data_IF_707365208065
#
_entry.id   IF_707365208065
#
_cell.length_a   1.000
_cell.length_b   1.000
_cell.length_c   1.000
_cell.angle_alpha   90.00
_cell.angle_beta   90.00
_cell.angle_gamma   90.00
#
_symmetry.space_group_name_H-M   'P 1'
#
loop_
_entity.id
_entity.type
_entity.pdbx_description
1 polymer ?
#
# COMPACT_ATOMS: atom_id res chain seq x y z
N UNK A 1 15.73 -15.64 -2.91
CA UNK A 1 16.28 -14.93 -2.08
C UNK A 1 15.46 -15.58 -0.60
N UNK A 2 15.78 -15.08 0.50
CA UNK A 2 15.08 -14.48 1.91
C UNK A 2 14.53 -14.03 2.08
N UNK A 3 13.04 -14.14 2.41
CA UNK A 3 12.35 -13.16 2.83
C UNK A 3 12.41 -12.58 4.03
N UNK A 4 12.28 -11.22 3.38
CA UNK A 4 12.72 -10.07 4.46
C UNK A 4 11.99 -9.82 5.45
N UNK A 5 12.25 -9.51 6.80
CA UNK A 5 10.99 -8.61 7.56
C UNK A 5 12.20 -7.74 8.22
N UNK A 6 11.36 -6.41 8.54
CA UNK A 6 11.88 -5.23 8.72
C UNK A 6 10.67 -3.65 9.13
N UNK A 7 11.79 -2.57 9.26
CA UNK A 7 10.94 -1.51 9.66
C UNK A 7 10.61 -0.95 8.00
N UNK A 8 9.33 -1.49 6.98
CA UNK A 8 8.79 -0.90 6.20
C UNK A 8 7.48 -0.41 5.98
N UNK A 9 7.17 0.75 5.90
CA UNK A 9 6.05 1.55 6.08
C UNK A 9 4.62 1.04 4.85
N UNK A 10 4.59 -0.14 5.64
CA UNK A 10 3.17 -0.23 5.42
C UNK A 10 1.86 -0.03 6.01
N UNK A 11 1.55 0.91 6.19
CA UNK A 11 0.52 0.95 7.46
C UNK A 11 -0.96 0.15 7.14
N UNK A 12 -1.14 0.52 5.97
CA UNK A 12 -2.90 -0.31 5.40
C UNK A 12 -2.35 -1.99 5.87
N UNK A 13 -1.51 -2.42 5.63
CA UNK A 13 -1.24 -3.80 5.64
C UNK A 13 -0.66 -4.51 7.44
N UNK A 14 0.16 -3.84 7.80
CA UNK A 14 -0.17 -3.81 9.24
C UNK A 14 -1.48 -3.53 9.74
N UNK A 15 -1.96 -2.37 9.41
CA UNK A 15 -3.17 -2.64 10.08
C UNK A 15 -4.52 -3.67 10.29
N UNK A 16 -4.35 -4.16 8.99
CA UNK A 16 -5.69 -5.65 8.42
C UNK A 16 -4.89 -6.33 9.52
N UNK A 17 -3.04 -6.54 9.51
CA UNK A 17 -2.90 -7.74 10.63
C UNK A 17 -3.05 -7.58 11.64
N UNK A 18 -2.95 -6.37 12.32
CA UNK A 18 -3.37 -6.09 13.78
C UNK A 18 -4.96 -6.23 14.20
N UNK A 19 -6.09 -6.24 13.47
CA UNK A 19 -7.20 -6.54 13.21
C UNK A 19 -7.34 -7.86 13.15
N UNK A 20 -6.84 -8.58 12.11
CA UNK A 20 -7.07 -10.17 11.78
C UNK A 20 -6.77 -10.91 12.92
N UNK A 21 -5.64 -10.41 13.75
CA UNK A 21 -4.74 -10.94 15.03
C UNK A 21 -5.85 -10.98 16.00
N UNK A 22 -6.53 -9.81 16.17
CA UNK A 22 -7.46 -9.78 17.18
C UNK A 22 -8.75 -10.26 17.07
N UNK A 23 -8.95 -10.60 16.03
CA UNK A 23 -10.01 -12.09 15.67
C UNK A 23 -9.83 -13.28 15.41
N UNK A 24 -8.34 -13.51 15.89
CA UNK A 24 -7.78 -14.78 16.12
C UNK A 24 -7.16 -15.25 14.92
N UNK A 25 -6.88 -14.50 13.78
CA UNK A 25 -6.12 -14.93 12.59
C UNK A 25 -4.87 -14.45 12.80
N UNK A 26 -3.92 -15.22 12.44
CA UNK A 26 -2.53 -14.64 12.32
C UNK A 26 -1.69 -14.48 10.79
N UNK A 27 -1.91 -13.92 10.39
CA UNK A 27 -1.60 -13.80 9.46
C UNK A 27 -0.10 -12.80 9.07
N UNK A 28 0.51 -13.12 8.45
CA UNK A 28 1.49 -12.46 8.65
C UNK A 28 2.14 -10.99 7.50
N UNK A 29 2.55 -9.85 7.68
CA UNK A 29 1.94 -8.66 6.88
C UNK A 29 3.34 -9.21 5.64
N UNK A 30 4.21 -9.69 5.65
CA UNK A 30 5.11 -9.85 4.18
C UNK A 30 3.78 -10.82 3.04
N UNK A 31 3.14 -11.56 4.16
CA UNK A 31 1.89 -12.81 2.93
C UNK A 31 0.62 -11.40 3.33
N UNK A 32 0.53 -10.55 3.38
CA UNK A 32 -1.01 -9.71 3.43
C UNK A 32 -0.11 -8.73 2.22
N UNK A 33 0.95 -7.88 2.18
CA UNK A 33 1.13 -7.17 1.22
C UNK A 33 1.21 -7.86 -0.12
N UNK A 34 1.85 -9.07 -0.30
CA UNK A 34 2.18 -10.13 -1.35
C UNK A 34 0.79 -9.77 -1.81
N UNK A 35 -0.58 -10.16 -1.20
CA UNK A 35 -2.35 -10.40 -1.56
C UNK A 35 -2.80 -9.09 -1.95
N UNK A 36 -2.24 -7.99 -1.52
CA UNK A 36 -2.59 -6.81 -1.71
C UNK A 36 -2.26 -6.48 -2.96
N UNK A 37 -1.46 -7.41 -3.79
CA UNK A 37 -1.29 -7.11 -5.32
C UNK A 37 -0.10 -5.46 -5.27
N UNK A 38 0.15 -4.96 -4.49
CA UNK A 38 1.02 -3.62 -4.69
C UNK A 38 2.67 -3.57 -5.08
N UNK A 39 3.06 -3.12 -5.55
CA UNK A 39 4.20 -2.83 -5.84
C UNK A 39 4.58 -3.67 -7.18
N UNK A 40 3.62 -3.58 -8.13
CA UNK A 40 3.42 -3.51 -9.50
C UNK A 40 3.45 -2.97 -10.73
N UNK A 41 4.17 -2.37 -11.72
CA UNK A 41 4.29 -1.19 -12.67
C UNK A 41 4.30 -0.12 -11.66
N UNK A 42 4.24 1.00 -12.46
CA UNK A 42 4.82 2.79 -12.14
C UNK A 42 3.67 3.65 -12.58
N UNK A 43 3.77 4.49 -11.43
CA UNK A 43 2.54 5.87 -12.30
C UNK A 43 3.65 6.97 -11.54
N UNK A 44 3.46 8.40 -12.89
CA UNK A 44 3.81 9.20 -12.59
C UNK A 44 2.46 10.30 -11.69
N UNK A 45 3.32 10.88 -10.73
CA UNK A 45 2.47 11.40 -9.75
C UNK A 45 2.63 13.26 -9.80
N UNK A 46 3.08 13.07 -10.74
CA UNK A 46 2.90 14.91 -11.07
C UNK A 46 3.25 14.53 -12.98
N UNK A 47 3.56 15.94 -13.43
CA UNK A 47 3.54 15.91 -14.84
C UNK A 47 5.01 16.89 -14.98
N UNK A 48 5.65 17.39 -14.07
CA UNK A 48 7.46 17.51 -14.51
C UNK A 48 7.82 17.31 -15.61
N UNK A 49 8.62 18.05 -16.80
CA UNK A 49 8.94 16.73 -17.61
C UNK A 49 10.51 16.52 -17.02
N UNK A 50 11.07 17.31 -16.56
CA UNK A 50 12.22 17.32 -16.11
C UNK A 50 12.63 16.67 -15.09
N UNK A 51 11.72 16.92 -14.18
CA UNK A 51 11.59 15.68 -12.99
C UNK A 51 10.61 15.41 -12.52
N UNK A 52 10.03 14.24 -13.40
CA UNK A 52 8.61 13.46 -12.63
C UNK A 52 9.04 13.14 -11.47
N UNK A 53 7.70 13.01 -11.00
CA UNK A 53 7.75 12.00 -9.62
C UNK A 53 7.44 10.76 -9.70
N UNK A 54 7.78 9.52 -9.32
CA UNK A 54 7.58 8.39 -9.93
C UNK A 54 6.98 7.24 -8.63
N UNK A 55 6.52 6.89 -8.75
CA UNK A 55 6.10 6.09 -7.61
C UNK A 55 5.86 4.30 -8.54
N UNK A 56 6.51 3.68 -7.87
CA UNK A 56 6.33 2.19 -7.95
C UNK A 56 5.68 1.39 -7.50
N UNK A 57 3.98 2.01 -8.21
CA UNK A 57 3.03 0.86 -7.48
C UNK A 57 1.84 1.42 -8.47
N UNK A 58 0.94 0.47 -9.18
CA UNK A 58 -0.20 1.24 -10.03
C UNK A 58 -1.48 0.50 -8.73
N UNK A 59 -1.33 0.07 -7.53
CA UNK A 59 -2.25 0.08 -6.54
C UNK A 59 -2.89 0.89 -5.84
N UNK A 60 -4.13 1.18 -5.01
CA UNK A 60 -4.92 1.84 -4.46
C UNK A 60 -5.42 0.72 -3.03
N UNK A 61 -4.32 1.23 -1.59
CA UNK A 61 -4.19 0.75 -0.47
C UNK A 61 -6.20 0.72 -0.13
N UNK A 62 -6.75 1.38 -0.24
CA UNK A 62 -8.13 1.14 -0.20
C UNK A 62 -8.98 -0.25 -0.59
N UNK A 63 -8.50 -0.13 -1.66
CA UNK A 63 -9.41 -0.92 -2.66
C UNK A 63 -8.62 -2.24 -2.34
N UNK A 64 -7.14 -2.30 -2.18
CA UNK A 64 -6.00 -3.60 -1.90
C UNK A 64 -6.73 -4.07 -0.82
N UNK A 65 -6.97 -3.80 0.39
CA UNK A 65 -7.72 -4.37 1.79
C UNK A 65 -8.76 -4.82 1.66
N UNK A 66 -9.81 -4.36 0.94
CA UNK A 66 -11.31 -5.16 0.38
C UNK A 66 -10.64 -6.43 -0.22
N UNK A 67 -9.92 -5.69 -1.27
CA UNK A 67 -9.65 -7.67 -1.87
C UNK A 67 -9.14 -8.30 -1.42
N UNK A 68 -8.28 -8.05 -0.28
CA UNK A 68 -7.05 -9.22 0.26
C UNK A 68 -8.06 -9.47 1.09
N UNK A 69 -9.18 -9.00 1.78
CA UNK A 69 -9.97 -9.58 2.68
C UNK A 69 -10.78 -10.35 2.15
N UNK A 70 -11.05 -10.47 1.04
CA UNK A 70 -12.28 -11.24 0.20
C UNK A 70 -11.41 -12.12 -0.66
N UNK A 71 -10.10 -12.34 -0.93
CA UNK A 71 -8.99 -13.36 -0.87
C UNK A 71 -9.21 -14.07 -0.17
N UNK A 72 -9.24 -14.03 1.01
CA UNK A 72 -8.82 -14.36 2.61
C UNK A 72 -10.38 -15.18 2.30
N UNK A 73 -11.29 -14.59 2.25
CA UNK A 73 -12.73 -15.62 2.66
C UNK A 73 -13.07 -15.01 3.64
N UNK A 74 -12.97 -13.68 3.82
CA UNK A 74 -13.46 -12.31 4.82
C UNK A 74 -14.92 -11.64 4.23
N UNK A 75 -15.95 -12.00 4.87
CA UNK A 75 -16.71 -11.06 4.66
C UNK A 75 -16.65 -9.79 5.64
N UNK A 76 -17.30 -8.58 5.50
CA UNK A 76 -16.81 -7.24 6.60
C UNK A 76 -17.86 -6.10 6.44
N UNK A 77 -17.91 -5.34 6.99
CA UNK A 77 -18.39 -4.04 6.62
C UNK A 77 -17.41 -3.00 6.96
N UNK A 78 -18.19 -2.09 5.23
CA UNK A 78 -17.25 -1.12 4.92
C UNK A 78 -18.06 -0.02 4.36
N UNK A 79 -17.48 1.21 5.18
CA UNK A 79 -18.00 2.38 4.84
C UNK A 79 -17.18 3.40 4.37
N UNK A 80 -17.54 4.63 3.25
CA UNK A 80 -17.02 5.41 2.75
C UNK A 80 -17.60 6.84 2.62
N UNK A 81 -17.38 7.72 2.13
CA UNK A 81 -18.33 8.83 2.15
C UNK A 81 -17.46 9.24 0.84
N UNK A 82 -18.28 9.27 -0.64
CA UNK A 82 -17.97 9.84 -2.00
C UNK A 82 -17.92 11.47 -1.90
N UNK A 83 -18.63 12.00 -1.09
CA UNK A 83 -18.39 13.11 -1.14
C UNK A 83 -18.48 14.13 0.30
N UNK A 84 -17.85 14.59 0.54
CA UNK A 84 -17.78 15.54 2.00
C UNK A 84 -19.03 15.96 2.44
N UNK A 85 -19.80 16.42 0.95
CA UNK A 85 -20.95 17.29 1.67
C UNK A 85 -22.03 16.41 2.46
N UNK A 86 -21.94 15.17 2.73
CA UNK A 86 -22.80 13.72 2.84
C UNK A 86 -22.24 13.60 4.45
N UNK A 87 -21.21 13.98 4.84
CA UNK A 87 -21.03 14.23 6.09
C UNK A 87 -21.79 14.82 7.55
N UNK A 88 -22.16 13.41 8.46
CA UNK A 88 -23.20 13.80 9.53
C UNK A 88 -21.97 12.77 10.48
N UNK A 89 -21.22 13.99 11.32
CA UNK A 89 -20.31 13.50 12.03
C UNK A 89 -20.66 12.51 13.21
N UNK A 90 -22.52 12.69 14.07
CA UNK A 90 -22.75 11.95 15.17
C UNK A 90 -23.32 10.94 14.37
N UNK A 91 -23.58 10.37 12.99
CA UNK A 91 -23.75 8.88 12.09
C UNK A 91 -22.29 7.92 12.22
N UNK A 92 -21.33 9.45 11.70
CA UNK A 92 -20.06 8.43 11.40
C UNK A 92 -19.22 7.78 13.19
N UNK A 93 -19.54 8.64 14.03
CA UNK A 93 -19.21 8.30 15.67
C UNK A 93 -19.80 7.27 15.59
N UNK A 94 -21.06 7.01 15.58
CA UNK A 94 -22.17 5.94 16.15
C UNK A 94 -21.71 4.65 14.87
N UNK A 95 -21.71 5.03 14.02
CA UNK A 95 -21.13 3.63 12.51
C UNK A 95 -20.11 3.14 13.21
N UNK A 96 -18.77 3.98 13.66
CA UNK A 96 -17.31 3.89 14.52
C UNK A 96 -17.59 2.65 15.59
N UNK A 97 -18.86 3.65 16.21
CA UNK A 97 -19.08 2.92 17.62
C UNK A 97 -19.88 1.35 17.72
N UNK A 98 -20.62 1.28 16.54
CA UNK A 98 -21.07 0.19 16.35
C UNK A 98 -19.92 -0.90 15.91
N UNK A 99 -19.47 -0.64 15.03
CA UNK A 99 -18.18 -1.52 14.57
C UNK A 99 -17.36 -2.26 15.64
N UNK A 100 -17.55 -1.15 16.01
CA UNK A 100 -16.24 -1.14 17.54
C UNK A 100 -16.51 -2.20 18.52
N UNK A 101 -18.36 -2.49 18.55
CA UNK A 101 -18.38 -4.00 19.37
C UNK A 101 -18.13 -5.30 19.14
N UNK A 102 -18.38 -5.42 18.04
CA UNK A 102 -17.38 -6.73 17.36
C UNK A 102 -16.01 -6.44 17.33
N UNK A 103 -15.24 -5.68 16.86
CA UNK A 103 -14.02 -6.07 17.48
C UNK A 103 -13.10 -4.43 16.86
N UNK A 104 -11.76 -4.34 16.72
CA UNK A 104 -11.15 -3.12 16.21
C UNK A 104 -11.39 -3.31 14.86
N UNK A 105 -11.05 -2.09 13.98
CA UNK A 105 -11.47 -1.12 12.95
C UNK A 105 -10.10 -0.78 12.32
N UNK A 106 -10.21 -1.03 10.93
CA UNK A 106 -9.01 -0.54 10.05
C UNK A 106 -9.88 0.55 9.76
N UNK A 107 -8.63 2.05 9.99
CA UNK A 107 -9.43 3.27 9.34
C UNK A 107 -8.37 3.91 8.42
N UNK A 108 -8.67 4.91 7.29
CA UNK A 108 -7.21 5.20 6.40
C UNK A 108 -8.31 5.25 4.78
N UNK A 109 -7.86 5.75 4.10
CA UNK A 109 -6.44 6.71 4.21
C UNK A 109 -6.72 7.96 5.34
N UNK A 110 -6.31 8.46 5.70
CA UNK A 110 -5.76 9.59 6.97
C UNK A 110 -5.04 9.75 6.35
N UNK A 111 -5.41 11.60 6.20
CA UNK A 111 -3.73 12.75 6.04
C UNK A 111 -3.26 12.99 7.36
N UNK A 112 -1.42 12.32 7.42
CA UNK A 112 -0.72 12.29 8.21
C UNK A 112 -0.37 13.59 9.13
N UNK A 113 -1.07 15.24 8.25
CA UNK A 113 -0.72 16.18 8.56
C UNK A 113 -1.63 16.71 9.75
N UNK A 114 -2.70 16.21 10.11
CA UNK A 114 -3.51 15.98 10.81
C UNK A 114 -3.81 15.26 11.87
N UNK A 115 -2.45 14.14 12.12
CA UNK A 115 -2.38 13.15 13.70
C UNK A 115 -1.72 13.53 14.77
N UNK A 116 -1.70 14.64 15.09
CA UNK A 116 -1.14 14.95 16.40
C UNK A 116 -0.69 14.70 17.51
N UNK A 117 -0.61 13.17 17.43
CA UNK A 117 0.45 12.43 18.42
C UNK A 117 1.81 12.36 18.01
N UNK A 118 1.56 12.13 15.98
CA UNK A 118 3.07 12.46 15.49
C UNK A 118 3.90 13.62 15.69
N UNK A 119 5.09 13.66 16.16
CA UNK A 119 5.97 14.89 16.22
C UNK A 119 6.39 15.11 14.91
N UNK A 120 6.24 14.72 13.76
CA UNK A 120 6.61 14.65 12.79
C UNK A 120 5.66 15.48 11.35
N UNK A 121 4.00 15.62 12.37
CA UNK A 121 2.77 15.41 11.33
C UNK A 121 2.73 17.27 10.27
N UNK A 122 3.45 17.69 11.16
CA UNK A 122 3.54 19.20 10.40
C UNK A 122 4.18 18.69 8.69
N UNK A 123 5.07 17.89 8.95
CA UNK A 123 6.29 17.99 7.57
C UNK A 123 5.00 16.72 6.67
N UNK A 124 3.99 15.95 7.10
CA UNK A 124 3.26 15.06 6.86
C UNK A 124 1.82 15.23 6.03
N UNK A 125 1.96 16.25 5.82
CA UNK A 125 0.53 16.72 5.20
C UNK A 125 0.37 16.35 3.75
N UNK A 126 -0.28 15.82 3.50
CA UNK A 126 -0.96 14.85 2.67
C UNK A 126 -0.19 13.78 1.95
N UNK A 127 0.24 12.97 2.93
CA UNK A 127 0.99 11.73 2.72
C UNK A 127 -0.39 10.88 3.39
N UNK A 128 -0.55 9.85 2.89
CA UNK A 128 -2.02 9.46 3.11
C UNK A 128 -0.95 7.95 4.77
N UNK A 129 -2.03 7.80 5.09
CA UNK A 129 -1.99 6.64 6.51
C UNK A 129 -2.71 5.79 6.26
N UNK A 130 -2.94 4.91 7.40
CA UNK A 130 -3.86 3.97 8.06
C UNK A 130 -3.34 3.67 9.28
N UNK A 131 -4.89 3.57 10.15
CA UNK A 131 -4.38 3.06 11.90
C UNK A 131 -5.57 1.74 11.93
N UNK A 132 -4.91 1.09 13.16
CA UNK A 132 -6.13 0.60 13.70
C UNK A 132 -6.78 0.88 14.76
N UNK A 133 -8.35 1.03 14.87
CA UNK A 133 -9.24 1.74 15.93
C UNK A 133 -9.43 0.97 16.80
N UNK A 134 -9.40 0.53 18.20
CA UNK A 134 -10.01 -0.66 19.17
C UNK A 134 -10.88 -0.08 20.16
N UNK A 135 -10.82 1.55 20.52
CA UNK A 135 -12.06 1.53 21.42
C UNK A 135 -12.58 3.10 21.29
N UNK A 136 -13.40 3.67 21.36
CA UNK A 136 -13.67 4.61 21.87
C UNK A 136 -14.78 4.98 22.94
N UNK A 137 -13.75 6.15 23.46
CA UNK A 137 -14.27 6.01 25.36
C UNK A 137 -14.78 7.06 25.62
N UNK A 138 -16.17 7.19 25.22
CA UNK A 138 -16.84 8.70 25.17
C UNK A 138 -16.50 9.61 23.70
N UNK A 139 -15.46 10.40 23.60
CA UNK A 139 -14.72 11.03 22.72
C UNK A 139 -13.79 10.62 22.27
N UNK A 140 -12.94 9.87 22.91
CA UNK A 140 -11.78 9.66 23.05
C UNK A 140 -11.60 8.54 21.86
N UNK A 141 -10.99 8.65 21.10
CA UNK A 141 -10.71 7.43 20.26
C UNK A 141 -9.27 6.76 20.59
N UNK A 142 -9.32 4.99 20.81
CA UNK A 142 -8.32 4.55 21.20
C UNK A 142 -7.48 3.75 20.01
N UNK A 143 -6.42 3.96 19.66
CA UNK A 143 -5.41 3.71 18.82
C UNK A 143 -4.37 3.07 18.59
N UNK A 144 -3.99 2.24 17.70
CA UNK A 144 -2.62 1.69 17.22
C UNK A 144 -1.78 2.36 15.82
N UNK A 145 -1.30 3.22 15.79
CA UNK A 145 -0.86 3.40 14.63
C UNK A 145 0.61 2.79 14.51
N UNK A 146 0.74 1.94 13.42
CA UNK A 146 2.26 1.05 12.58
C UNK A 146 3.07 1.78 12.30
N UNK A 147 3.10 3.31 12.48
CA UNK A 147 4.28 4.23 12.32
C UNK A 147 5.16 4.11 13.36
N UNK A 148 4.81 3.25 14.38
CA UNK A 148 5.65 3.28 15.76
C UNK A 148 4.69 3.91 16.86
N UNK A 149 3.32 4.04 16.61
CA UNK A 149 2.76 4.86 17.75
C UNK A 149 1.86 4.03 18.38
N UNK A 150 2.07 3.18 19.12
CA UNK A 150 1.29 2.35 19.96
C UNK A 150 0.06 2.61 20.93
N UNK A 151 -0.89 2.69 21.19
CA UNK A 151 -2.16 2.19 22.10
C UNK A 151 -1.94 4.67 22.07
N UNK A 152 -2.46 5.47 21.28
CA UNK A 152 -2.42 6.60 21.30
C UNK A 152 -4.09 6.62 21.34
N UNK A 153 -4.30 7.71 21.87
CA UNK A 153 -5.61 8.34 22.11
C UNK A 153 -5.68 9.93 21.64
N UNK A 154 -6.97 9.88 20.58
CA UNK A 154 -7.11 11.15 20.10
C UNK A 154 -8.80 11.77 20.18
N UNK A 155 -9.07 13.25 20.21
CA UNK A 155 -10.60 13.43 20.68
C UNK A 155 -11.04 13.02 19.11
N UNK A 156 -12.24 12.20 19.26
CA UNK A 156 -12.89 12.17 17.73
C UNK A 156 -13.24 12.86 16.89
N UNK A 157 -13.70 14.54 17.02
CA UNK A 157 -13.72 15.87 16.39
C UNK A 157 -12.43 16.32 16.09
N UNK A 158 -11.02 15.79 17.09
CA UNK A 158 -10.18 16.38 16.28
C UNK A 158 -9.31 15.33 15.01
N UNK A 159 -10.02 13.99 15.13
CA UNK A 159 -9.62 12.92 14.66
C UNK A 159 -10.30 13.10 13.13
N UNK A 160 -11.32 14.09 12.72
CA UNK A 160 -11.85 14.05 11.37
C UNK A 160 -11.20 15.09 10.52
N UNK A 161 -10.48 16.26 10.79
CA UNK A 161 -9.64 16.62 9.63
C UNK A 161 -8.57 15.41 9.04
N UNK A 162 -8.20 14.49 9.60
CA UNK A 162 -6.94 13.59 9.25
C UNK A 162 -7.96 12.29 8.73
N UNK A 163 -9.07 11.63 8.80
CA UNK A 163 -9.69 11.00 8.39
C UNK A 163 -10.53 11.29 7.36
N UNK A 164 -11.13 12.83 7.09
CA UNK A 164 -11.46 13.17 5.63
C UNK A 164 -10.66 13.01 4.64
N UNK A 165 -9.12 13.53 5.06
CA UNK A 165 -8.01 13.60 4.19
C UNK A 165 -8.50 13.80 2.51
N UNK A 166 -8.80 14.81 2.75
CA UNK A 166 -9.28 15.95 1.59
C UNK A 166 -7.76 15.63 0.75
N UNK A 167 -6.45 16.36 1.13
CA UNK A 167 -5.48 16.05 0.50
C UNK A 167 -5.44 14.75 -0.17
N UNK A 168 -5.75 14.03 -0.45
CA UNK A 168 -5.47 12.44 -0.28
C UNK A 168 -6.28 12.12 -2.11
N UNK A 169 -6.17 12.80 -3.00
CA UNK A 169 -6.68 12.50 -4.39
C UNK A 169 -6.99 10.82 -4.35
N UNK A 170 -6.23 10.03 -4.40
CA UNK A 170 -6.26 8.69 -4.62
C UNK A 170 -7.48 7.27 -4.05
N UNK A 171 -7.90 8.14 -3.43
CA UNK A 171 -8.61 7.57 -2.49
C UNK A 171 -10.50 7.31 -2.90
N UNK A 172 -10.98 5.95 -2.85
CA UNK A 172 -12.06 5.81 -3.19
C UNK A 172 -13.45 6.88 -2.35
N UNK A 173 -12.81 7.30 -1.42
CA UNK A 173 -14.07 8.26 -0.22
C UNK A 173 -13.15 8.58 0.83
N UNK A 174 -14.39 9.60 1.40
CA UNK A 174 -13.43 10.14 3.16
C UNK A 174 -14.29 8.90 3.66
N UNK A 175 -13.62 8.97 5.17
CA UNK A 175 -14.01 8.19 6.15
C UNK A 175 -14.16 6.63 5.92
N UNK A 176 -12.81 6.09 5.23
CA UNK A 176 -13.29 5.00 5.27
C UNK A 176 -12.65 4.09 5.89
N UNK A 177 -13.58 3.05 6.52
CA UNK A 177 -13.63 2.19 7.49
C UNK A 177 -13.51 0.65 7.63
N UNK A 178 -13.27 -0.17 7.71
CA UNK A 178 -13.40 -1.84 7.49
C UNK A 178 -13.73 -2.44 9.16
N UNK A 179 -14.74 -3.31 8.95
CA UNK A 179 -14.45 -3.49 10.64
C UNK A 179 -15.54 -4.54 10.79
N UNK A 180 -16.02 -5.24 11.83
CA UNK A 180 -16.73 -6.69 12.08
C UNK A 180 -16.51 -7.70 10.48
N UNK A 181 -15.04 -8.08 10.46
CA UNK A 181 -14.84 -9.24 10.15
C UNK A 181 -15.23 -10.87 10.63
N UNK A 182 -15.72 -11.16 9.39
CA UNK A 182 -16.72 -12.46 9.59
C UNK A 182 -15.47 -13.52 8.47
N UNK A 183 -14.98 -14.33 8.74
CA UNK A 183 -14.34 -15.37 7.69
C UNK A 183 -15.33 -16.37 7.98
N UNK A 184 -15.83 -16.32 6.47
CA UNK A 184 -17.14 -17.22 5.57
C UNK A 184 -16.41 -18.49 5.08
N UNK A 185 -15.11 -18.37 4.28
CA UNK A 185 -14.76 -19.57 4.03
C UNK A 185 -13.22 -19.58 3.89
N UNK A 186 -12.64 -20.50 3.75
CA UNK A 186 -11.20 -21.15 4.01
C UNK A 186 -10.86 -21.67 2.52
N UNK A 187 -10.10 -20.43 1.55
CA UNK A 187 -9.77 -20.69 0.18
C UNK A 187 -8.82 -21.55 0.22
N UNK A 188 -8.65 -22.27 -0.76
CA UNK A 188 -7.49 -22.86 -0.85
C UNK A 188 -6.05 -22.07 -1.29
N UNK A 189 -4.64 -22.42 -0.99
CA UNK A 189 -3.67 -21.96 -1.41
C UNK A 189 -3.81 -21.69 -3.26
N UNK A 190 -4.20 -22.48 -3.91
CA UNK A 190 -4.52 -22.35 -5.32
C UNK A 190 -5.85 -21.28 -5.74
N UNK A 191 -6.48 -21.06 -5.26
CA UNK A 191 -8.06 -20.23 -4.93
C UNK A 191 -7.19 -18.74 -5.11
N UNK A 192 -6.47 -18.85 -3.77
CA UNK A 192 -5.97 -16.80 -3.34
C UNK A 192 -5.05 -17.01 -4.40
N UNK A 193 -3.65 -17.94 -5.01
CA UNK A 193 -2.78 -17.59 -6.71
C UNK A 193 -4.05 -17.16 -7.60
N UNK A 194 -5.15 -17.76 -7.83
CA UNK A 194 -5.94 -17.37 -8.85
C UNK A 194 -6.41 -16.13 -9.03
N UNK A 195 -6.90 -16.03 -7.45
CA UNK A 195 -7.60 -14.67 -7.35
C UNK A 195 -6.81 -13.21 -7.14
N UNK A 196 -5.58 -13.17 -7.03
CA UNK A 196 -4.32 -12.65 -6.92
C UNK A 196 -3.80 -12.56 -8.34
N UNK A 197 -3.64 -13.57 -9.03
CA UNK A 197 -3.05 -13.46 -10.53
C UNK A 197 -4.41 -13.01 -11.32
N UNK A 198 -5.38 -12.60 -10.85
CA UNK A 198 -6.30 -11.64 -11.83
C UNK A 198 -6.72 -10.35 -11.27
N UNK A 199 -6.32 -10.63 -9.88
CA UNK A 199 -5.70 -8.63 -9.55
C UNK A 199 -4.65 -8.17 -10.49
N UNK A 200 -3.22 -9.25 -10.40
CA UNK A 200 -2.74 -8.40 -10.79
C UNK A 200 -2.62 -7.88 -12.70
N UNK A 201 -3.43 -8.77 -13.03
CA UNK A 201 -4.08 -8.83 -14.34
C UNK A 201 -4.62 -7.62 -14.82
N UNK A 202 -5.41 -7.18 -13.64
CA UNK A 202 -6.54 -5.98 -13.83
C UNK A 202 -5.42 -4.56 -13.65
N UNK A 203 -4.73 -4.98 -12.72
CA UNK A 203 -4.18 -3.88 -12.31
C UNK A 203 -3.07 -3.45 -13.32
N UNK A 204 -2.25 -4.31 -14.35
CA UNK A 204 -1.56 -3.94 -15.58
C UNK A 204 -2.38 -3.45 -16.56
N UNK A 205 -3.53 -3.71 -16.73
CA UNK A 205 -4.54 -3.93 -17.77
C UNK A 205 -5.37 -2.13 -18.09
N UNK A 206 -5.19 -1.47 -16.84
CA UNK A 206 -4.99 0.06 -16.26
C UNK A 206 -4.08 0.81 -16.26
N UNK A 207 -2.60 0.23 -16.09
CA UNK A 207 -1.29 0.98 -15.62
C UNK A 207 -1.03 2.14 -17.12
N UNK A 208 -0.21 2.73 -16.63
CA UNK A 208 0.21 3.50 -17.14
C UNK A 208 1.48 2.75 -17.90
N UNK A 209 1.60 3.22 -19.34
CA UNK A 209 3.12 2.42 -19.85
C UNK A 209 4.30 3.15 -20.26
N UNK A 210 5.29 2.49 -20.01
CA UNK A 210 6.74 2.89 -20.53
C UNK A 210 7.33 3.81 -19.28
N UNK A 211 6.45 4.03 -18.19
CA UNK A 211 6.82 5.02 -17.15
C UNK A 211 8.25 5.05 -16.43
N UNK A 212 8.44 3.93 -15.83
CA UNK A 212 10.03 3.61 -15.91
C UNK A 212 11.13 3.83 -16.80
N UNK A 213 10.58 3.55 -17.78
CA UNK A 213 11.67 3.62 -19.02
C UNK A 213 12.26 5.41 -19.16
N UNK A 214 10.71 6.19 -18.98
CA UNK A 214 11.18 7.84 -19.23
C UNK A 214 11.09 8.28 -18.34
N UNK A 215 11.14 7.66 -16.86
CA UNK A 215 11.70 8.46 -15.74
C UNK A 215 13.24 7.84 -15.86
N UNK A 216 14.04 6.91 -15.96
CA UNK A 216 15.41 6.18 -16.51
C UNK A 216 16.22 7.38 -17.07
N UNK A 217 15.20 7.56 -18.22
CA UNK A 217 15.62 8.96 -19.31
C UNK A 217 15.84 10.04 -18.75
N UNK A 218 14.77 10.42 -18.02
CA UNK A 218 14.54 11.75 -17.14
C UNK A 218 15.83 12.09 -16.21
N UNK A 219 16.11 10.63 -15.46
CA UNK A 219 17.39 10.60 -14.65
C UNK A 219 18.79 10.71 -14.81
N UNK A 220 19.03 10.34 -16.44
CA UNK A 220 20.01 10.40 -17.38
C UNK A 220 20.16 11.54 -17.70
N UNK A 221 19.76 12.15 -17.96
CA UNK A 221 19.78 13.79 -18.99
C UNK A 221 19.75 14.41 -17.78
N UNK A 222 18.66 14.40 -16.78
CA UNK A 222 18.75 15.78 -15.09
C UNK A 222 19.17 15.43 -13.97
N UNK A 223 19.60 14.37 -13.34
CA UNK A 223 19.71 13.50 -12.45
C UNK A 223 18.54 13.78 -11.51
N UNK A 224 18.45 13.82 -10.36
CA UNK A 224 17.10 13.60 -9.63
C UNK A 224 17.70 15.17 -9.15
N UNK A 225 16.42 15.93 -8.69
CA UNK A 225 16.34 17.04 -7.93
C UNK A 225 15.88 16.58 -6.10
N UNK A 226 15.80 17.54 -5.38
CA UNK A 226 16.16 16.88 -3.67
C UNK A 226 14.70 16.11 -3.74
N UNK A 227 13.37 16.75 -4.22
CA UNK A 227 12.04 16.26 -3.68
C UNK A 227 12.12 14.42 -4.13
N UNK A 228 12.97 14.18 -5.38
CA UNK A 228 13.13 13.10 -5.86
C UNK A 228 13.78 12.59 -5.12
N UNK A 229 15.24 13.04 -4.82
CA UNK A 229 16.10 11.99 -4.06
C UNK A 229 15.31 11.78 -3.02
N UNK A 230 14.67 12.65 -2.00
CA UNK A 230 14.06 12.57 -0.55
C UNK A 230 13.21 11.20 -0.98
N UNK A 231 12.71 11.04 -2.00
CA UNK A 231 12.03 10.30 -2.05
C UNK A 231 11.87 9.12 -1.82
N UNK A 232 13.33 8.66 -2.82
CA UNK A 232 13.88 7.57 -2.70
C UNK A 232 14.86 7.44 -1.84
N UNK A 233 15.30 8.29 -1.22
CA UNK A 233 16.21 7.60 -0.54
C UNK A 233 15.48 7.49 1.34
N UNK A 234 14.36 7.72 1.34
CA UNK A 234 13.95 7.26 2.65
C UNK A 234 12.57 6.72 2.09
N UNK A 235 12.18 6.35 1.13
CA UNK A 235 10.96 5.27 0.74
C UNK A 235 10.95 4.91 -0.17
N UNK A 236 10.77 5.15 -1.65
CA UNK A 236 10.09 4.40 -2.38
C UNK A 236 11.10 3.18 -3.06
N UNK A 237 12.31 3.44 -3.28
CA UNK A 237 13.60 2.22 -3.75
C UNK A 237 13.11 0.59 -2.51
N UNK A 238 13.04 1.31 -1.38
CA UNK A 238 13.07 0.30 -0.13
C UNK A 238 11.65 -0.11 -0.22
N UNK A 239 10.49 0.20 -0.07
CA UNK A 239 9.38 0.29 -0.24
C UNK A 239 9.37 -0.88 -1.60
N UNK A 240 9.61 -0.51 -2.83
CA UNK A 240 9.67 -1.46 -3.72
C UNK A 240 10.22 -2.51 -3.99
N UNK A 241 11.52 -2.96 -3.33
CA UNK A 241 12.24 -3.78 -3.23
C UNK A 241 11.80 -4.91 -1.85
N UNK A 242 11.07 -4.52 -1.11
CA UNK A 242 10.39 -4.94 0.18
C UNK A 242 9.08 -5.62 -0.66
N UNK A 243 8.63 -5.01 -1.57
CA UNK A 243 7.39 -5.31 -1.80
C UNK A 243 7.73 -6.41 -2.97
N UNK A 244 8.80 -6.47 -3.62
CA UNK A 244 8.96 -7.03 -4.61
C UNK A 244 9.27 -8.88 -4.18
N UNK A 245 10.27 -8.39 -3.04
CA UNK A 245 10.72 -9.52 -2.24
C UNK A 245 9.60 -10.66 -1.41
N UNK A 246 8.70 -9.52 -0.94
CA UNK A 246 6.93 -10.28 -0.40
C UNK A 246 6.61 -11.48 -1.58
N UNK A 247 6.34 -10.34 -2.64
CA UNK A 247 5.60 -11.35 -3.70
C UNK A 247 6.10 -12.46 -4.46
N UNK A 248 7.65 -12.03 -4.57
CA UNK A 248 8.72 -13.39 -5.13
C UNK A 248 8.10 -14.71 -4.13
N UNK A 249 8.60 -14.32 -2.73
CA UNK A 249 8.28 -15.34 -1.79
C UNK A 249 6.91 -16.15 -2.07
N UNK A 250 5.76 -15.60 -2.13
CA UNK A 250 4.43 -15.58 -2.38
C UNK A 250 4.31 -17.01 -3.58
N UNK A 251 4.93 -15.94 -4.48
CA UNK A 251 4.41 -16.78 -5.75
C UNK A 251 5.63 -17.79 -6.43
N UNK A 252 6.89 -17.97 -5.53
CA UNK A 252 7.70 -19.08 -5.21
C UNK A 252 7.05 -21.00 -5.38
N UNK A 253 5.72 -20.65 -4.91
CA UNK A 253 5.04 -21.68 -4.75
C UNK A 253 3.83 -22.00 -5.18
N UNK A 254 3.45 -21.03 -6.47
CA UNK A 254 2.83 -21.23 -7.44
C UNK A 254 3.01 -21.06 -8.89
N UNK A 255 3.95 -19.47 -9.16
CA UNK A 255 4.72 -19.70 -10.20
C UNK A 255 6.47 -19.07 -10.26
N UNK A 256 6.52 -20.01 -10.68
CA UNK A 256 8.32 -19.78 -10.25
C UNK A 256 8.77 -19.05 -11.03
N UNK A 257 8.46 -19.07 -12.39
CA UNK A 257 9.24 -17.80 -13.37
C UNK A 257 8.73 -16.26 -13.25
N UNK A 258 7.64 -16.42 -12.81
CA UNK A 258 7.02 -14.80 -12.36
C UNK A 258 7.89 -13.88 -11.02
N UNK A 259 8.31 -15.48 -9.87
CA UNK A 259 9.15 -15.21 -8.89
C UNK A 259 10.59 -14.93 -8.73
N UNK A 260 10.65 -15.32 -10.09
CA UNK A 260 12.35 -15.01 -10.44
C UNK A 260 12.62 -13.28 -10.83
N UNK A 261 11.16 -12.98 -11.46
CA UNK A 261 10.89 -11.85 -12.05
C UNK A 261 11.42 -10.68 -11.12
N UNK A 262 10.57 -10.97 -10.21
CA UNK A 262 10.02 -10.30 -8.75
C UNK A 262 11.23 -10.27 -7.44
N UNK A 263 12.28 -11.68 -7.46
CA UNK A 263 13.09 -11.49 -7.14
C UNK A 263 14.69 -10.67 -7.95
N UNK A 264 14.72 -10.85 -8.61
CA UNK A 264 15.72 -9.39 -9.37
C UNK A 264 15.20 -8.43 -9.51
N UNK A 265 14.08 -7.90 -9.23
CA UNK A 265 13.48 -6.58 -9.39
C UNK A 265 13.66 -6.05 -7.93
N UNK A 266 13.71 -6.99 -6.81
CA UNK A 266 14.23 -6.88 -5.67
C UNK A 266 15.51 -6.10 -5.17
N UNK A 267 16.24 -7.11 -6.28
CA UNK A 267 17.78 -7.04 -5.83
C UNK A 267 18.21 -5.64 -6.38
N UNK A 268 17.33 -5.38 -7.91
CA UNK A 268 17.83 -4.03 -8.35
C UNK A 268 17.64 -2.90 -7.79
N UNK A 269 15.77 -2.89 -6.78
CA UNK A 269 15.69 -1.56 -6.62
C UNK A 269 16.56 -1.03 -4.83
N UNK A 270 17.19 -2.43 -4.37
CA UNK A 270 18.11 -2.14 -3.74
C UNK A 270 19.55 -1.77 -3.98
N UNK A 271 19.95 -2.25 -5.47
CA UNK A 271 21.16 -1.51 -6.20
C UNK A 271 20.68 0.02 -6.45
N UNK A 272 19.23 0.60 -7.07
CA UNK A 272 18.99 2.06 -7.31
C UNK A 272 18.90 2.40 -5.84
N UNK A 273 18.40 2.11 -4.69
CA UNK A 273 18.36 2.69 -3.38
C UNK A 273 19.95 3.14 -3.38
N UNK A 274 21.20 2.74 -3.63
CA UNK A 274 22.94 2.58 -3.04
C UNK A 274 22.92 3.65 -4.32
N UNK A 275 22.83 3.75 -5.44
CA UNK A 275 23.12 4.96 -6.49
C UNK A 275 22.60 5.77 -6.26
N UNK A 276 21.14 5.93 -5.78
CA UNK A 276 20.47 6.95 -5.61
C UNK A 276 21.52 8.21 -4.64
N UNK A 277 21.65 7.37 -3.13
CA UNK A 277 22.40 7.64 -2.22
C UNK A 277 24.17 8.55 -2.63
N UNK A 278 24.49 7.44 -3.74
CA UNK A 278 25.77 7.98 -4.31
C UNK A 278 25.81 8.81 -5.33
N UNK A 279 24.99 9.55 -5.66
CA UNK A 279 24.22 10.32 -6.67
C UNK A 279 25.28 9.64 -8.00
N UNK A 280 25.18 8.73 -8.11
CA UNK A 280 25.46 8.06 -9.57
C UNK A 280 24.66 7.57 -10.29
N UNK A 281 23.82 8.54 -11.23
CA UNK A 281 22.68 8.95 -11.68
C UNK A 281 22.52 8.25 -13.42
N UNK A 282 24.14 7.88 -13.52
CA UNK A 282 23.91 7.02 -14.68
C UNK A 282 23.51 5.56 -14.68
N UNK A 283 24.18 4.89 -13.60
CA UNK A 283 24.22 3.45 -13.05
C UNK A 283 22.63 3.59 -12.91
N UNK A 284 22.23 4.52 -11.80
CA UNK A 284 20.47 4.89 -11.45
C UNK A 284 20.01 4.40 -12.99
N UNK A 285 20.35 5.53 -13.70
CA UNK A 285 19.09 5.05 -14.55
C UNK A 285 19.52 3.71 -15.33
N UNK A 286 20.57 3.20 -15.65
CA UNK A 286 20.72 1.67 -16.04
C UNK A 286 20.14 0.84 -15.44
N UNK A 287 19.97 0.96 -14.00
CA UNK A 287 19.51 -0.43 -13.14
C UNK A 287 18.13 0.08 -13.62
N UNK A 288 17.37 1.03 -13.51
CA UNK A 288 15.65 1.66 -13.71
C UNK A 288 15.84 0.71 -15.16
N UNK A 289 16.50 0.94 -15.93
CA UNK A 289 15.90 0.35 -17.72
C UNK A 289 15.94 -1.47 -17.83
N UNK A 290 16.79 -2.00 -16.56
CA UNK A 290 16.63 -3.25 -16.14
C UNK A 290 15.55 -3.94 -15.24
N UNK A 291 15.31 -2.61 -14.49
CA UNK A 291 13.82 -3.13 -13.68
C UNK A 291 12.80 -3.04 -14.78
N UNK A 292 12.67 -1.81 -15.75
CA UNK A 292 11.70 -1.77 -16.64
C UNK A 292 12.06 -3.11 -17.94
N UNK A 293 12.50 -3.34 -17.95
CA UNK A 293 12.25 -4.64 -18.75
C UNK A 293 12.12 -6.00 -18.21
N UNK A 294 12.36 -6.27 -16.45
CA UNK A 294 11.81 -7.17 -15.86
C UNK A 294 10.18 -7.03 -15.32
N UNK A 295 9.93 -5.56 -15.75
CA UNK A 295 8.60 -5.36 -15.19
C UNK A 295 7.76 -5.82 -16.17
N UNK A 296 8.04 -5.20 -17.56
CA UNK A 296 7.23 -4.87 -18.63
C UNK A 296 7.54 -6.84 -19.05
N UNK A 297 8.63 -8.16 -18.83
CA UNK A 297 8.23 -9.12 -18.70
C UNK A 297 7.51 -9.48 -18.02
N UNK A 298 7.13 -9.78 -15.92
CA UNK A 298 6.18 -9.46 -15.42
C UNK A 298 5.05 -9.60 -15.72
N UNK A 299 4.74 -8.07 -16.24
CA UNK A 299 3.10 -7.13 -16.94
C UNK A 299 2.85 -8.59 -18.19
N UNK A 300 3.90 -8.89 -19.16
CA UNK A 300 3.06 -9.90 -20.30
C UNK A 300 2.43 -11.17 -19.56
N UNK A 301 3.01 -11.90 -18.69
CA UNK A 301 3.00 -12.97 -17.77
C UNK A 301 1.78 -12.84 -17.29
N UNK A 302 1.67 -11.98 -16.51
CA UNK A 302 0.09 -11.77 -15.85
C UNK A 302 -0.99 -10.88 -16.73
N UNK A 303 -0.57 -10.38 -17.91
CA UNK A 303 -1.94 -10.07 -18.96
C UNK A 303 -2.41 -11.57 -19.56
N UNK A 304 -1.07 -12.48 -20.06
CA UNK A 304 -1.73 -13.92 -20.35
C UNK A 304 -2.13 -14.48 -19.44
N UNK A 305 -2.41 -14.78 -18.17
CA UNK A 305 -2.96 -15.53 -17.28
C UNK A 305 -4.39 -15.86 -17.58
N UNK A 306 -4.90 -17.09 -17.75
CA UNK A 306 -6.08 -17.56 -18.57
C UNK A 306 -6.96 -17.99 -17.20
N UNK A 307 -6.62 -18.28 -15.82
CA UNK A 307 -7.30 -18.91 -15.34
C UNK A 307 -7.21 -20.49 -15.36
N UNK A 308 -7.67 -21.21 -14.28
CA UNK A 308 -7.84 -22.27 -14.34
C UNK A 308 -9.33 -22.53 -14.62
N UNK A 309 -9.75 -23.40 -15.98
CA UNK A 309 -10.84 -23.68 -16.27
C UNK A 309 -11.59 -24.59 -15.49
#
# INVERSE_FOLDING_TARGET
>A
MQLYYGDIPLCYTHSVAMVLHAYGYDFQPPYLEALMAMGNGANFLDDDPKHPLVFFDNGEPDISISNCLQMLGFEYDEHYLRSSDEMDVVNMKERLASLLKNGPVIVGPLDMGHLTYNPNHGYLKGVDHFVTIYDLIGDELCLHDPAGYPCMQMNFTDFLPAWQAESIAYKRGSFSMWGNLRRVETPSPAEIYHKLSLTMKKRYESSQSNVIEAYADSIRSHGLNLQQKQLHDFFSFRLASARSNYLSHFLRKHDLERAVLKEKMADLFGQAHLASLREDFISLADILQDIAQLDNQFKEKCLQYKGRE
#
